data_IF_750500175080
#
_entry.id   IF_750500175080
#
_cell.length_a   1.000
_cell.length_b   1.000
_cell.length_c   1.000
_cell.angle_alpha   90.00
_cell.angle_beta   90.00
_cell.angle_gamma   90.00
#
_symmetry.space_group_name_H-M   'P 1'
#
loop_
_entity.id
_entity.type
_entity.pdbx_description
1 polymer ?
#
# COMPACT_ATOMS: atom_id res chain seq x y z
N UNK A 1 -8.41 25.23 -20.00
CA UNK A 1 -7.92 23.92 -19.03
C UNK A 1 -7.64 22.93 -19.28
N UNK A 2 -6.15 22.15 -19.32
CA UNK A 2 -6.17 21.29 -20.32
C UNK A 2 -7.45 20.00 -20.48
N UNK A 3 -7.19 19.88 -22.02
CA UNK A 3 -7.69 18.56 -22.66
C UNK A 3 -7.94 17.09 -21.50
N UNK A 4 -8.23 16.23 -21.42
CA UNK A 4 -8.34 15.06 -20.93
C UNK A 4 -6.89 14.46 -21.81
N UNK A 5 -6.66 14.46 -22.94
CA UNK A 5 -5.66 14.21 -23.87
C UNK A 5 -4.41 15.06 -23.77
N UNK A 6 -4.26 16.35 -23.30
CA UNK A 6 -3.26 17.54 -22.83
C UNK A 6 -2.62 16.44 -21.40
N UNK A 7 -3.57 16.22 -20.12
CA UNK A 7 -3.43 15.67 -19.43
C UNK A 7 -2.88 14.33 -18.72
N UNK A 8 -3.51 13.37 -20.06
CA UNK A 8 -2.76 12.24 -20.45
C UNK A 8 -1.10 12.34 -20.83
N UNK A 9 -1.05 13.08 -21.55
CA UNK A 9 0.24 13.44 -22.31
C UNK A 9 1.43 13.86 -21.35
N UNK A 10 0.80 14.97 -20.07
CA UNK A 10 1.45 15.23 -18.89
C UNK A 10 2.03 13.97 -17.75
N UNK A 11 1.23 12.90 -18.18
CA UNK A 11 1.55 11.56 -16.68
C UNK A 11 2.19 10.74 -17.73
N UNK A 12 2.32 10.31 -19.04
CA UNK A 12 2.25 8.99 -19.51
C UNK A 12 3.67 9.25 -20.64
N UNK A 13 3.64 10.91 -20.91
CA UNK A 13 4.14 10.91 -22.43
C UNK A 13 3.78 11.14 -23.25
N UNK A 14 4.22 11.22 -24.89
CA UNK A 14 3.25 11.13 -26.02
C UNK A 14 3.47 9.56 -26.66
N UNK A 15 4.32 8.86 -26.48
CA UNK A 15 4.37 7.63 -26.73
C UNK A 15 3.76 6.45 -26.08
N UNK A 16 3.59 6.62 -24.94
CA UNK A 16 2.41 5.39 -24.35
C UNK A 16 1.10 5.53 -24.77
N UNK A 17 0.95 6.82 -24.66
CA UNK A 17 -0.32 7.32 -25.52
C UNK A 17 -1.05 6.71 -26.88
N UNK A 18 0.40 6.84 -27.52
CA UNK A 18 0.41 6.33 -28.92
C UNK A 18 -0.13 4.63 -29.20
N UNK A 19 0.56 3.75 -27.71
CA UNK A 19 0.54 2.79 -28.11
C UNK A 19 -0.62 2.20 -27.25
N UNK A 20 -1.43 2.43 -26.10
CA UNK A 20 -2.75 3.03 -26.06
C UNK A 20 -3.91 2.36 -26.91
N UNK A 21 -3.80 3.42 -27.74
CA UNK A 21 -4.38 3.46 -28.78
C UNK A 21 -4.65 2.09 -29.99
N UNK A 22 -3.31 1.44 -29.77
CA UNK A 22 -3.61 0.36 -30.70
C UNK A 22 -3.95 -0.81 -30.50
N UNK A 23 -4.99 -0.57 -28.99
CA UNK A 23 -5.00 -2.15 -28.19
C UNK A 23 -6.45 -2.49 -29.38
N UNK A 24 -6.61 -2.10 -30.38
CA UNK A 24 -7.99 -1.97 -31.21
C UNK A 24 -8.25 -2.56 -32.67
N UNK A 25 -6.84 -3.42 -32.88
CA UNK A 25 -7.08 -3.43 -34.73
C UNK A 25 -5.61 -4.66 -34.96
N UNK A 26 -5.16 -5.08 -33.98
CA UNK A 26 -4.04 -5.78 -34.61
C UNK A 26 -3.69 -6.86 -33.04
N UNK A 27 -3.44 -6.29 -32.26
CA UNK A 27 -2.77 -7.29 -30.81
C UNK A 27 -3.76 -7.12 -29.43
N UNK A 28 -3.69 -8.54 -28.76
CA UNK A 28 -4.57 -8.65 -27.42
C UNK A 28 -3.73 -7.41 -26.44
N UNK A 29 -4.24 -7.21 -25.24
CA UNK A 29 -3.90 -6.63 -24.71
C UNK A 29 -2.28 -6.96 -23.57
N UNK A 30 -2.97 -8.50 -23.90
CA UNK A 30 -1.73 -8.88 -23.15
C UNK A 30 -0.01 -8.45 -23.95
N UNK A 31 0.09 -9.01 -25.49
CA UNK A 31 0.60 -8.36 -25.95
C UNK A 31 1.43 -7.06 -25.77
N UNK A 32 0.42 -6.02 -25.58
CA UNK A 32 0.71 -4.43 -25.15
C UNK A 32 1.40 -4.17 -23.93
N UNK A 33 1.77 -5.08 -23.08
CA UNK A 33 2.06 -5.10 -21.69
C UNK A 33 3.80 -5.22 -22.36
N UNK A 34 4.41 -6.09 -23.40
CA UNK A 34 5.14 -6.72 -23.51
C UNK A 34 6.15 -5.07 -24.09
N UNK A 35 5.36 -4.20 -24.67
CA UNK A 35 5.90 -2.75 -25.51
C UNK A 35 6.36 -2.00 -24.39
N UNK A 36 5.28 -1.63 -23.01
CA UNK A 36 5.55 -0.99 -22.08
C UNK A 36 6.85 -0.81 -21.60
N UNK A 37 7.22 0.81 -21.75
CA UNK A 37 8.54 0.90 -20.65
C UNK A 37 8.11 0.55 -18.88
N UNK A 38 8.42 -0.80 -18.37
CA UNK A 38 8.05 -0.60 -17.12
C UNK A 38 8.53 0.43 -15.96
N UNK A 39 9.84 0.63 -16.25
CA UNK A 39 10.71 1.83 -15.24
C UNK A 39 9.88 2.98 -15.28
N UNK A 40 9.18 3.58 -16.31
CA UNK A 40 8.82 4.54 -15.86
C UNK A 40 9.28 5.97 -15.95
N UNK A 41 10.80 5.91 -16.41
CA UNK A 41 11.50 7.27 -16.33
C UNK A 41 11.05 8.33 -16.41
N UNK A 42 11.48 9.71 -15.93
CA UNK A 42 11.31 11.31 -15.71
C UNK A 42 9.55 11.22 -15.93
N UNK A 43 8.59 10.02 -15.36
CA UNK A 43 7.41 10.25 -15.24
C UNK A 43 7.45 10.92 -14.13
N UNK A 44 6.38 12.02 -13.79
CA UNK A 44 5.53 12.40 -12.57
C UNK A 44 4.52 11.27 -12.30
N UNK A 45 5.12 11.24 -10.90
CA UNK A 45 4.31 10.53 -9.67
C UNK A 45 3.44 11.15 -8.55
N UNK A 46 3.78 12.66 -8.30
CA UNK A 46 3.19 13.48 -7.60
C UNK A 46 1.72 14.25 -7.85
N UNK A 47 1.53 13.97 -8.89
CA UNK A 47 0.12 15.02 -10.01
C UNK A 47 -0.80 14.57 -8.58
N UNK A 48 -2.12 15.79 -8.83
CA UNK A 48 -2.86 15.56 -8.07
C UNK A 48 -2.88 14.71 -6.58
N UNK A 49 -4.01 14.21 -6.00
CA UNK A 49 -3.76 13.66 -4.79
C UNK A 49 -3.35 12.62 -4.65
N UNK A 50 -2.04 12.40 -5.26
CA UNK A 50 -0.64 11.36 -4.77
C UNK A 50 0.41 12.28 -4.43
N UNK A 51 -0.03 13.63 -4.16
CA UNK A 51 1.13 14.20 -3.44
C UNK A 51 0.57 14.37 -1.54
N UNK A 52 -0.63 13.97 -1.07
CA UNK A 52 -1.13 14.39 -0.20
C UNK A 52 -0.02 14.02 1.14
N UNK A 53 0.20 12.54 1.39
CA UNK A 53 1.19 12.45 2.52
C UNK A 53 2.54 11.69 1.81
N UNK A 54 3.64 11.88 2.54
CA UNK A 54 4.62 10.90 2.26
C UNK A 54 4.47 9.40 3.18
N UNK A 55 4.06 8.61 2.01
CA UNK A 55 3.26 7.33 2.82
C UNK A 55 4.71 5.93 2.09
N UNK A 56 5.12 5.10 3.00
CA UNK A 56 6.26 4.60 2.17
C UNK A 56 5.48 3.67 1.48
N UNK A 57 6.70 3.24 0.44
CA UNK A 57 6.71 1.90 0.01
C UNK A 57 5.51 1.63 -1.17
N UNK A 58 4.91 2.94 -2.20
CA UNK A 58 3.86 2.68 -2.78
C UNK A 58 4.34 2.64 -3.50
N UNK A 59 4.22 1.91 -5.12
CA UNK A 59 3.81 2.03 -6.48
C UNK A 59 3.87 3.15 -7.29
N UNK A 60 4.26 3.14 -8.46
CA UNK A 60 4.13 4.48 -8.91
C UNK A 60 2.73 4.67 -9.67
N UNK A 61 2.10 5.43 -9.81
CA UNK A 61 0.60 5.83 -10.25
C UNK A 61 0.44 5.27 -11.85
N UNK A 62 1.37 5.25 -12.59
CA UNK A 62 1.89 4.71 -13.87
C UNK A 62 1.11 2.92 -14.40
N UNK A 63 1.42 2.39 -13.38
CA UNK A 63 1.60 0.85 -13.12
C UNK A 63 0.21 0.57 -13.45
N UNK A 64 -1.26 1.04 -12.22
CA UNK A 64 -1.95 0.51 -12.25
C UNK A 64 -2.98 1.42 -13.34
N UNK A 65 -2.57 2.77 -13.75
CA UNK A 65 -2.88 3.27 -14.68
C UNK A 65 -2.96 2.70 -15.62
N UNK A 66 -1.76 1.87 -16.42
CA UNK A 66 -2.06 1.06 -17.59
C UNK A 66 -2.37 -0.33 -17.36
N UNK A 67 -2.72 -1.18 -16.60
CA UNK A 67 -3.45 -1.93 -16.59
C UNK A 67 -4.91 -1.88 -16.36
N UNK A 68 -5.59 -0.65 -15.57
CA UNK A 68 -6.95 -0.43 -16.05
C UNK A 68 -7.41 0.02 -17.55
N UNK A 69 -6.28 1.09 -18.04
CA UNK A 69 -6.43 0.83 -19.56
C UNK A 69 -6.75 0.30 -20.13
N UNK A 70 -5.71 -1.02 -20.05
CA UNK A 70 -5.95 -2.03 -20.80
C UNK A 70 -6.90 -3.30 -20.61
N UNK A 71 -7.19 -3.38 -19.60
CA UNK A 71 -8.38 -4.98 -18.86
C UNK A 71 -9.33 -4.08 -18.23
N UNK A 72 -9.85 -3.24 -18.36
CA UNK A 72 -11.32 -2.61 -17.99
C UNK A 72 -11.99 -1.40 -18.84
N UNK A 73 -13.07 -1.09 -18.56
CA UNK A 73 -13.87 -0.76 -19.66
C UNK A 73 -14.48 0.89 -18.59
N UNK A 74 -15.00 2.02 -18.90
CA UNK A 74 -15.34 2.82 -17.98
C UNK A 74 -16.97 2.00 -17.13
N UNK A 75 -16.82 1.93 -16.07
CA UNK A 75 -17.95 1.54 -14.73
C UNK A 75 -17.48 0.08 -14.57
N UNK A 76 -16.41 -0.28 -14.70
CA UNK A 76 -15.85 -1.52 -14.80
C UNK A 76 -15.69 -1.33 -12.73
N UNK A 77 -15.57 -2.41 -12.47
CA UNK A 77 -14.78 -2.49 -10.81
C UNK A 77 -13.53 -2.87 -10.77
N UNK A 78 -12.66 -1.76 -10.23
CA UNK A 78 -11.10 -2.24 -9.86
C UNK A 78 -11.34 -2.64 -8.24
N UNK A 79 -10.79 -3.62 -8.32
CA UNK A 79 -10.02 -3.62 -6.34
C UNK A 79 -8.26 -3.49 -5.96
N UNK A 80 -8.16 -2.93 -5.57
CA UNK A 80 -7.27 -3.01 -4.36
C UNK A 80 -7.49 -3.44 -3.31
N UNK A 81 -6.58 -4.96 -2.78
CA UNK A 81 -7.04 -5.61 -1.49
C UNK A 81 -5.77 -5.42 -0.06
N UNK A 82 -4.53 -4.34 -0.62
CA UNK A 82 -3.83 -3.61 -0.06
C UNK A 82 -3.82 -2.22 -0.17
N UNK A 83 -4.66 -1.44 -0.45
CA UNK A 83 -5.03 -0.19 -0.94
C UNK A 83 -4.05 0.48 -0.47
N UNK A 84 -3.44 0.74 0.92
CA UNK A 84 -2.78 1.85 1.05
C UNK A 84 -3.05 2.97 1.35
N UNK A 85 -2.96 3.90 0.42
CA UNK A 85 -2.98 5.24 0.47
C UNK A 85 -3.77 5.45 -1.18
N UNK A 86 -4.18 4.58 -1.41
CA UNK A 86 -5.27 4.41 -3.26
C UNK A 86 -4.64 5.08 -4.05
N UNK A 87 -3.32 4.50 -4.65
CA UNK A 87 -2.92 5.27 -5.91
C UNK A 87 -4.15 4.27 -7.12
N UNK A 88 -4.25 2.58 -6.77
CA UNK A 88 -5.41 2.41 -7.47
C UNK A 88 -6.73 3.31 -7.46
N UNK A 89 -7.16 3.23 -6.90
CA UNK A 89 -8.56 4.20 -6.66
C UNK A 89 -8.48 5.06 -7.10
N UNK A 90 -7.25 6.11 -6.78
CA UNK A 90 -7.05 7.42 -7.91
C UNK A 90 -7.62 7.69 -9.02
N UNK A 91 -6.24 6.35 -9.48
CA UNK A 91 -6.20 5.94 -11.26
C UNK A 91 -7.77 6.04 -11.86
N UNK A 92 -8.77 4.75 -10.80
CA UNK A 92 -9.49 3.91 -11.50
C UNK A 92 -10.76 5.48 -11.15
N UNK A 93 -10.47 6.34 -10.98
CA UNK A 93 -11.26 7.54 -10.83
C UNK A 93 -11.14 8.34 -11.85
N UNK A 94 -9.86 8.88 -12.14
CA UNK A 94 -9.86 9.46 -13.17
C UNK A 94 -9.67 8.70 -14.25
N UNK A 95 -9.76 7.49 -14.25
CA UNK A 95 -9.79 6.94 -15.99
C UNK A 95 -11.92 6.40 -15.64
N UNK A 96 -12.81 6.74 -14.58
CA UNK A 96 -13.86 6.88 -14.97
C UNK A 96 -14.69 5.46 -15.01
N UNK A 97 -13.53 4.35 -13.72
CA UNK A 97 -13.89 3.26 -13.09
C UNK A 97 -14.47 3.00 -11.36
N UNK A 98 -14.83 2.60 -11.64
CA UNK A 98 -15.93 2.17 -9.60
C UNK A 98 -14.65 1.54 -9.49
N UNK A 99 -14.40 1.79 -8.23
CA UNK A 99 -13.27 0.99 -7.61
C UNK A 99 -13.12 1.01 -5.80
N UNK A 100 -12.45 -0.29 -5.34
CA UNK A 100 -12.61 -0.80 -4.10
C UNK A 100 -11.25 -0.57 -3.66
N UNK A 101 -10.97 -0.58 -2.15
CA UNK A 101 -10.19 -0.07 -1.56
C UNK A 101 -10.38 -1.11 -0.21
N UNK A 102 -9.40 -1.92 -0.05
CA UNK A 102 -9.24 -2.71 1.23
C UNK A 102 -8.09 -2.71 1.73
N UNK A 103 -7.66 -1.98 2.86
CA UNK A 103 -6.35 -1.89 3.73
C UNK A 103 -6.30 -2.27 5.13
N UNK A 104 -5.22 -2.68 5.96
CA UNK A 104 -5.98 -3.45 7.42
C UNK A 104 -5.34 -1.98 8.02
N UNK A 105 -4.70 -0.96 7.45
CA UNK A 105 -4.35 0.30 8.00
C UNK A 105 -5.28 1.66 8.38
N UNK A 106 -5.89 1.59 9.30
CA UNK A 106 -6.92 2.95 9.42
C UNK A 106 -6.65 4.21 8.79
N UNK A 107 -4.79 4.38 8.71
CA UNK A 107 -4.50 5.25 8.81
C UNK A 107 -4.32 5.65 7.23
N UNK A 108 -3.72 4.79 6.65
CA UNK A 108 -3.80 4.58 5.13
C UNK A 108 -5.21 4.12 4.80
N UNK A 109 -5.87 3.93 4.44
CA UNK A 109 -7.71 4.12 4.33
C UNK A 109 -8.08 5.45 4.42
N UNK A 110 -7.64 6.29 5.73
CA UNK A 110 -8.31 7.78 5.97
C UNK A 110 -7.76 8.83 4.87
N UNK A 111 -6.25 8.12 4.62
CA UNK A 111 -5.52 9.31 3.12
C UNK A 111 -6.63 8.53 2.13
N UNK A 112 -6.47 7.32 1.36
CA UNK A 112 -6.95 6.99 0.31
C UNK A 112 -8.52 7.57 0.24
N UNK A 113 -9.34 7.60 1.50
CA UNK A 113 -10.69 8.72 1.35
C UNK A 113 -10.93 9.86 1.13
N UNK A 114 -9.53 10.49 1.59
CA UNK A 114 -9.31 12.14 1.52
C UNK A 114 -9.04 12.39 -0.32
N UNK A 115 -8.25 11.18 -0.80
CA UNK A 115 -7.97 11.32 -1.96
C UNK A 115 -8.89 11.23 -2.80
N UNK A 116 -9.81 10.26 -2.62
CA UNK A 116 -10.80 10.18 -3.77
C UNK A 116 -12.05 10.47 -3.69
N UNK A 117 -12.34 11.61 -2.64
CA UNK A 117 -13.59 12.16 -2.44
C UNK A 117 -13.53 14.26 -3.03
N UNK A 118 -14.19 14.09 -3.87
CA UNK A 118 -14.05 15.28 -4.44
C UNK A 118 -14.83 16.06 -3.46
N UNK A 119 -14.70 17.48 -2.94
CA UNK A 119 -15.28 18.18 -2.11
C UNK A 119 -15.58 19.67 -2.79
N UNK A 120 -16.47 19.97 -2.34
CA UNK A 120 -17.42 21.39 -3.43
C UNK A 120 -16.56 22.75 -2.70
N UNK A 121 -16.51 23.67 -3.34
CA UNK A 121 -15.22 24.81 -3.37
C UNK A 121 -16.21 25.54 -2.46
N UNK A 122 -17.30 25.56 -2.00
CA UNK A 122 -18.13 26.31 -0.81
C UNK A 122 -17.92 25.17 0.99
N UNK A 123 -17.76 24.04 0.97
CA UNK A 123 -17.72 23.30 1.60
C UNK A 123 -15.72 23.58 2.25
N UNK A 124 -15.23 23.70 1.36
CA UNK A 124 -13.56 24.34 1.84
C UNK A 124 -13.27 25.73 2.16
N UNK A 125 -14.24 26.33 2.35
CA UNK A 125 -14.45 28.04 3.01
C UNK A 125 -14.41 27.35 4.46
N UNK A 126 -14.78 26.57 5.28
CA UNK A 126 -14.66 25.91 6.18
C UNK A 126 -12.94 26.26 7.40
N UNK A 127 -12.61 25.33 6.38
CA UNK A 127 -10.71 25.48 6.68
C UNK A 127 -10.73 26.74 7.21
N UNK A 128 -11.08 28.07 6.24
CA UNK A 128 -10.10 29.47 6.82
C UNK A 128 -10.80 29.51 8.00
N UNK A 129 -12.24 29.45 8.30
CA UNK A 129 -12.24 29.65 9.92
C UNK A 129 -11.40 28.79 10.81
N UNK A 130 -11.42 27.47 10.38
CA UNK A 130 -10.81 26.70 11.40
C UNK A 130 -9.26 26.96 11.51
N UNK A 131 -8.80 27.19 10.42
CA UNK A 131 -7.36 28.38 10.71
C UNK A 131 -7.13 29.10 11.51
N UNK A 132 -8.25 30.33 11.26
CA UNK A 132 -8.17 31.54 12.11
C UNK A 132 -8.29 31.13 13.86
N UNK A 133 -9.55 30.12 13.90
CA UNK A 133 -9.24 29.70 15.45
C UNK A 133 -8.18 29.23 16.11
N UNK A 134 -7.92 28.00 15.04
CA UNK A 134 -6.17 27.60 15.38
C UNK A 134 -5.14 28.77 16.12
N UNK A 135 -4.93 29.56 14.65
CA UNK A 135 -3.89 30.48 14.93
C UNK A 135 -4.22 31.56 16.29
N UNK A 136 -5.50 31.56 16.46
CA UNK A 136 -5.82 32.71 18.07
C UNK A 136 -5.67 31.40 19.37
N UNK A 137 -6.12 30.75 19.19
CA UNK A 137 -5.56 29.77 20.21
C UNK A 137 -3.95 29.33 20.55
N UNK A 138 -3.39 29.43 19.69
CA UNK A 138 -2.13 29.30 19.41
C UNK A 138 -1.44 30.27 20.36
N UNK A 139 -1.86 31.59 19.55
CA UNK A 139 -1.56 32.70 20.62
C UNK A 139 -1.72 33.32 22.01
N UNK A 140 -2.94 33.15 22.23
CA UNK A 140 -3.63 33.41 23.38
C UNK A 140 -3.92 32.24 24.64
N UNK A 141 -3.03 31.07 24.26
CA UNK A 141 -3.85 29.81 24.85
C UNK A 141 -2.58 30.09 26.27
N UNK A 142 -2.88 30.10 27.18
CA UNK A 142 -2.09 30.10 28.77
C UNK A 142 -2.36 28.66 29.46
N UNK A 143 -3.26 27.55 28.34
CA UNK A 143 -4.04 26.72 29.59
C UNK A 143 -3.16 25.47 29.52
N UNK A 144 -3.00 24.90 30.41
CA UNK A 144 -2.12 23.21 30.12
C UNK A 144 -2.82 22.14 29.74
N UNK A 145 -1.95 21.74 28.71
CA UNK A 145 -3.06 20.60 28.18
C UNK A 145 -2.64 19.60 28.37
N UNK A 146 -3.50 18.41 28.11
CA UNK A 146 -3.23 16.80 27.97
C UNK A 146 -2.82 16.25 26.76
N UNK A 147 -1.79 15.92 26.03
CA UNK A 147 -1.53 15.05 25.27
C UNK A 147 -1.50 13.28 25.21
N UNK A 148 -1.23 12.57 24.36
CA UNK A 148 -0.97 10.92 24.60
C UNK A 148 0.26 11.09 25.07
N UNK A 149 0.46 9.89 25.49
CA UNK A 149 1.90 9.76 26.31
C UNK A 149 3.21 9.16 24.81
N UNK A 150 3.70 9.79 24.51
CA UNK A 150 4.77 9.13 23.42
C UNK A 150 5.40 7.82 23.56
N UNK A 151 5.36 6.94 23.30
CA UNK A 151 5.89 5.84 23.34
C UNK A 151 7.90 5.97 23.27
N UNK A 152 8.51 5.08 24.37
CA UNK A 152 9.72 5.22 24.98
C UNK A 152 10.92 4.90 23.09
N UNK A 153 11.06 5.97 22.61
CA UNK A 153 11.58 5.38 21.70
C UNK A 153 12.52 7.26 21.40
N UNK A 154 14.00 6.59 20.02
CA UNK A 154 14.63 7.85 19.78
C UNK A 154 13.68 8.86 19.28
N UNK A 155 12.62 8.57 18.02
CA UNK A 155 12.05 9.76 17.44
C UNK A 155 10.92 10.34 18.08
N UNK A 156 10.45 10.36 19.43
CA UNK A 156 10.61 10.80 20.41
C UNK A 156 10.68 11.93 21.21
N UNK A 157 12.07 12.10 20.97
CA UNK A 157 13.01 13.02 21.94
C UNK A 157 13.43 14.25 20.59
N UNK A 158 12.30 14.08 19.07
CA UNK A 158 11.89 14.96 18.31
C UNK A 158 11.04 16.07 18.96
N UNK A 159 9.95 15.89 19.56
CA UNK A 159 9.03 15.91 19.98
C UNK A 159 8.86 16.51 21.44
N UNK A 160 9.13 18.66 21.84
CA UNK A 160 9.60 19.63 22.75
C UNK A 160 7.95 19.63 23.08
N UNK A 161 8.02 20.00 24.57
CA UNK A 161 6.63 20.64 25.18
C UNK A 161 5.71 21.45 24.50
N UNK A 162 6.30 22.58 23.61
CA UNK A 162 5.55 23.52 22.67
C UNK A 162 5.07 22.68 21.58
N UNK A 163 5.93 21.43 20.94
CA UNK A 163 5.19 21.63 19.69
C UNK A 163 4.08 20.48 20.04
N UNK A 164 4.20 19.62 21.33
CA UNK A 164 3.10 18.62 21.55
C UNK A 164 1.55 19.51 21.63
N UNK A 165 2.18 20.84 22.72
CA UNK A 165 0.81 22.00 22.90
C UNK A 165 0.20 22.34 21.57
N UNK A 166 0.99 22.63 20.05
CA UNK A 166 0.58 23.37 18.86
C UNK A 166 -0.27 22.12 18.00
N UNK A 167 0.58 20.94 18.66
CA UNK A 167 -0.60 19.42 17.88
C UNK A 167 -1.29 19.30 18.44
N UNK A 168 -1.57 19.07 19.90
CA UNK A 168 -3.02 19.37 20.83
C UNK A 168 -3.73 19.85 20.41
N UNK A 169 -3.64 21.40 20.21
CA UNK A 169 -4.16 22.53 20.26
C UNK A 169 -4.74 22.13 18.71
N UNK A 170 -4.37 22.05 17.56
CA UNK A 170 -4.89 22.00 16.17
C UNK A 170 -5.61 20.13 16.16
N UNK A 171 -5.33 19.33 16.83
CA UNK A 171 -6.53 18.36 17.18
C UNK A 171 -8.00 18.56 17.74
N UNK A 172 -7.99 19.36 19.13
CA UNK A 172 -9.48 19.58 19.57
C UNK A 172 -9.76 20.64 18.31
N UNK A 173 -9.13 21.26 18.00
CA UNK A 173 -10.25 22.22 16.90
C UNK A 173 -10.40 21.20 15.45
N UNK A 174 -9.69 20.63 14.97
CA UNK A 174 -10.39 19.53 14.56
C UNK A 174 -11.26 18.24 14.64
N UNK A 175 -11.45 18.18 16.30
CA UNK A 175 -12.51 17.55 16.66
C UNK A 175 -13.50 17.91 16.46
N UNK A 176 -14.10 19.62 16.86
CA UNK A 176 -15.31 20.03 16.93
C UNK A 176 -15.40 19.77 15.08
N UNK A 177 -15.08 20.00 14.37
CA UNK A 177 -15.34 20.22 12.72
C UNK A 177 -17.20 18.67 12.86
N UNK A 178 -18.15 19.21 13.01
CA UNK A 178 -19.10 18.13 12.03
C UNK A 178 -19.21 17.76 10.84
N UNK A 179 -18.54 18.72 10.47
CA UNK A 179 -18.34 18.29 8.71
C UNK A 179 -17.28 17.14 8.39
N UNK A 180 -17.94 15.99 8.27
CA UNK A 180 -17.36 14.67 7.87
C UNK A 180 -15.93 14.93 6.95
N UNK A 181 -16.11 15.78 6.10
CA UNK A 181 -15.19 15.67 4.90
C UNK A 181 -14.35 16.54 5.18
N UNK A 182 -14.95 17.79 5.58
CA UNK A 182 -13.48 18.55 6.12
C UNK A 182 -12.71 18.30 7.42
N UNK A 183 -13.43 16.87 8.45
CA UNK A 183 -12.44 16.83 9.49
C UNK A 183 -11.76 15.74 9.28
N UNK A 184 -12.11 14.80 8.36
CA UNK A 184 -11.15 13.78 7.42
C UNK A 184 -10.11 14.56 7.16
N UNK A 185 -10.23 15.50 6.38
CA UNK A 185 -9.16 16.77 5.13
C UNK A 185 -8.35 16.83 5.94
N UNK A 186 -8.27 17.63 7.34
CA UNK A 186 -8.02 17.91 8.33
C UNK A 186 -6.87 17.06 9.16
N UNK A 187 -7.37 15.94 9.59
CA UNK A 187 -7.03 14.89 10.08
C UNK A 187 -5.66 14.73 8.89
N UNK A 188 -5.91 14.51 7.38
CA UNK A 188 -4.70 14.26 7.19
C UNK A 188 -3.97 15.09 7.16
N UNK A 189 -4.38 16.28 6.37
CA UNK A 189 -3.63 17.53 6.74
C UNK A 189 -2.29 17.51 8.03
N UNK A 190 -2.96 17.01 9.06
CA UNK A 190 -2.66 16.88 10.85
C UNK A 190 -1.30 15.63 10.67
N UNK A 191 -1.73 14.38 9.69
CA UNK A 191 -0.90 13.45 9.91
C UNK A 191 0.11 13.61 8.70
N UNK A 192 0.00 14.66 7.91
CA UNK A 192 1.15 14.98 7.02
C UNK A 192 2.09 15.90 8.05
N UNK A 193 1.61 16.71 8.65
CA UNK A 193 2.56 17.62 9.38
C UNK A 193 3.29 17.03 10.35
N UNK A 194 2.79 15.53 11.16
CA UNK A 194 3.74 15.04 12.13
C UNK A 194 4.51 14.59 11.22
N UNK A 195 4.16 14.15 10.04
CA UNK A 195 5.36 12.76 9.08
C UNK A 195 5.99 13.81 8.53
N UNK A 196 6.39 15.08 8.39
CA UNK A 196 6.99 16.13 7.90
C UNK A 196 8.15 16.35 9.20
N UNK A 197 7.60 16.87 10.39
CA UNK A 197 8.55 16.56 11.66
C UNK A 197 9.52 15.80 12.03
N UNK A 198 8.93 14.48 11.78
CA UNK A 198 9.43 12.89 11.95
C UNK A 198 10.70 13.06 10.72
N UNK A 199 10.60 13.42 9.31
CA UNK A 199 10.93 12.86 8.53
C UNK A 199 12.43 14.39 8.27
N UNK A 200 12.17 15.70 8.90
CA UNK A 200 12.84 16.63 8.87
C UNK A 200 13.65 16.52 9.94
N UNK A 201 13.84 15.85 11.09
CA UNK A 201 14.06 15.76 12.17
C UNK A 201 14.22 17.63 13.03
N UNK A 202 13.26 17.84 12.11
CA UNK A 202 12.92 19.66 12.30
C UNK A 202 11.76 19.89 12.63
N UNK A 203 11.08 20.32 13.57
CA UNK A 203 9.85 21.38 14.29
C UNK A 203 9.33 22.63 14.50
N UNK A 204 10.54 23.35 13.95
CA UNK A 204 9.85 24.77 14.07
C UNK A 204 8.73 25.10 13.23
N UNK A 205 7.81 25.52 13.74
CA UNK A 205 6.66 26.47 13.27
C UNK A 205 5.68 25.35 12.80
N UNK A 206 5.35 24.72 13.35
CA UNK A 206 4.53 23.47 13.21
C UNK A 206 2.99 24.18 12.97
N UNK A 207 2.37 25.16 13.23
CA UNK A 207 1.32 25.89 13.14
C UNK A 207 1.52 26.14 11.54
N UNK A 208 3.04 26.52 10.70
CA UNK A 208 3.23 26.91 9.46
C UNK A 208 2.89 25.85 8.75
N UNK A 209 3.36 24.55 9.17
CA UNK A 209 3.75 23.63 8.59
C UNK A 209 2.13 22.91 8.15
N UNK A 210 1.82 23.13 9.30
CA UNK A 210 -0.10 22.71 9.00
C UNK A 210 -0.84 23.03 8.07
N UNK A 211 -0.62 24.57 8.04
CA UNK A 211 -1.00 25.62 7.15
C UNK A 211 -1.04 25.33 6.12
N UNK A 212 0.14 24.93 5.58
CA UNK A 212 1.14 24.60 3.92
C UNK A 212 0.55 23.57 3.84
N UNK A 213 0.03 22.24 4.30
CA UNK A 213 -0.18 21.13 3.98
C UNK A 213 -1.63 20.90 3.71
N UNK A 214 -2.53 21.98 4.82
CA UNK A 214 -4.25 21.83 4.54
C UNK A 214 -4.57 22.49 3.02
N UNK A 215 -3.69 23.45 3.31
CA UNK A 215 -3.77 24.44 2.06
C UNK A 215 -3.40 23.86 0.22
N UNK A 216 -2.45 23.21 0.57
CA UNK A 216 -1.76 22.34 -0.65
C UNK A 216 -3.05 21.50 -1.23
N UNK A 217 -2.86 20.63 0.02
CA UNK A 217 -4.52 19.39 0.52
C UNK A 217 -5.97 20.21 -0.33
N UNK A 218 -6.22 21.42 -0.02
CA UNK A 218 -7.55 21.92 -0.56
C UNK A 218 -6.85 22.22 -1.79
N UNK A 219 -6.25 23.24 -2.43
CA UNK A 219 -5.85 23.40 -3.69
C UNK A 219 -6.00 22.31 -4.70
N UNK A 220 -5.44 21.18 -4.27
CA UNK A 220 -4.81 20.05 -5.11
C UNK A 220 -6.65 19.30 -5.18
N UNK A 221 -7.46 19.39 -4.22
CA UNK A 221 -8.59 18.34 -4.19
C UNK A 221 -9.99 19.69 -5.60
N UNK A 222 -9.33 20.73 -4.90
CA UNK A 222 -10.36 21.90 -6.22
C UNK A 222 -9.90 21.78 -7.69
N UNK A 223 -8.54 20.87 -7.57
CA UNK A 223 -7.88 20.71 -9.27
C UNK A 223 -8.48 19.05 -9.66
N UNK A 224 -8.08 18.44 -9.02
CA UNK A 224 -8.80 16.94 -8.94
C UNK A 224 -9.79 16.89 -9.29
N UNK A 225 -11.09 17.81 -8.67
CA UNK A 225 -12.70 17.46 -9.15
C UNK A 225 -13.06 18.17 -10.45
N UNK A 226 -11.88 18.94 -11.19
CA UNK A 226 -12.07 19.30 -12.70
C UNK A 226 -12.06 17.78 -13.41
N UNK A 227 -11.35 16.19 -13.05
CA UNK A 227 -10.79 15.60 -13.96
C UNK A 227 -11.95 13.98 -13.75
N UNK A 228 -12.63 14.49 -12.62
CA UNK A 228 -12.98 13.30 -11.70
C UNK A 228 -14.55 13.48 -12.06
N UNK A 229 -15.71 12.01 -12.80
CA UNK A 229 -17.07 12.22 -12.32
C UNK A 229 -17.59 11.61 -11.34
N UNK A 230 -18.96 12.65 -10.85
CA UNK A 230 -19.97 12.34 -9.78
C UNK A 230 -20.19 10.95 -10.06
N UNK A 231 -20.48 10.12 -10.70
CA UNK A 231 -21.11 9.10 -11.36
C UNK A 231 -20.19 8.02 -10.86
N UNK A 232 -18.97 8.32 -10.75
CA UNK A 232 -18.00 6.92 -10.27
C UNK A 232 -17.71 6.54 -8.91
N UNK A 233 -17.57 5.03 -8.33
CA UNK A 233 -17.99 5.01 -6.92
C UNK A 233 -17.15 4.63 -6.32
N UNK A 234 -16.38 4.98 -5.29
CA UNK A 234 -15.08 4.88 -4.36
C UNK A 234 -16.30 4.12 -3.22
N UNK A 235 -15.45 2.93 -3.05
CA UNK A 235 -15.50 2.04 -1.68
C UNK A 235 -14.27 2.23 -1.37
N UNK A 236 -14.10 2.10 0.27
CA UNK A 236 -12.84 1.98 1.00
C UNK A 236 -13.26 1.32 2.47
N UNK A 237 -12.59 0.28 2.89
CA UNK A 237 -12.50 -0.53 3.71
C UNK A 237 -11.68 -0.80 4.35
N UNK A 238 -11.69 -0.74 5.45
CA UNK A 238 -10.79 -0.62 6.94
C UNK A 238 -10.47 -2.05 7.33
N UNK A 239 -10.12 -3.58 6.49
CA UNK A 239 -10.13 -4.57 6.91
C UNK A 239 -9.36 -5.22 6.87
N UNK A 240 -8.95 -6.90 7.03
CA UNK A 240 -7.82 -7.68 6.97
C UNK A 240 -7.62 -7.92 5.37
N UNK A 241 -7.05 -8.05 4.43
CA UNK A 241 -7.15 -8.50 3.33
C UNK A 241 -7.27 -10.55 2.92
N UNK A 242 -7.00 -10.87 4.45
CA UNK A 242 -7.03 -12.52 4.22
C UNK A 242 -8.66 -12.81 3.82
N UNK A 243 -9.77 -11.83 4.23
CA UNK A 243 -10.81 -11.45 4.10
C UNK A 243 -11.48 -10.64 3.95
N UNK A 244 -12.02 -10.66 2.02
CA UNK A 244 -12.56 -9.37 1.86
C UNK A 244 -14.21 -9.46 2.05
N UNK A 245 -14.76 -9.73 3.13
CA UNK A 245 -16.31 -9.60 3.43
C UNK A 245 -17.04 -8.61 3.18
N UNK A 246 -16.59 -7.79 2.75
CA UNK A 246 -17.37 -6.26 2.10
C UNK A 246 -17.59 -6.48 0.54
N UNK A 247 -16.80 -7.09 0.20
CA UNK A 247 -16.78 -7.65 -1.35
C UNK A 247 -17.26 -8.74 -1.66
N UNK A 248 -18.35 -8.48 -2.92
CA UNK A 248 -19.04 -9.73 -3.16
C UNK A 248 -17.91 -10.84 -4.57
N UNK A 249 -18.75 -12.12 -4.42
CA UNK A 249 -18.06 -13.16 -4.89
C UNK A 249 -18.01 -12.23 -6.53
N UNK A 250 -17.16 -12.98 -7.53
CA UNK A 250 -17.00 -12.74 -9.10
C UNK A 250 -17.94 -10.87 -9.13
N UNK A 251 -17.57 -10.12 -8.59
CA UNK A 251 -18.00 -8.77 -8.55
C UNK A 251 -16.98 -7.33 -9.51
N UNK A 252 -15.45 -8.01 -9.65
CA UNK A 252 -14.33 -7.38 -9.60
C UNK A 252 -13.73 -7.37 -11.16
N UNK A 253 -13.93 -6.72 -11.80
CA UNK A 253 -12.89 -6.84 -13.35
C UNK A 253 -11.75 -6.69 -13.36
N UNK A 254 -11.22 -6.23 -12.60
CA UNK A 254 -9.78 -6.20 -12.47
C UNK A 254 -8.85 -5.63 -10.79
N UNK A 255 -8.10 -6.45 -10.75
CA UNK A 255 -7.18 -6.34 -9.50
C UNK A 255 -6.08 -5.88 -9.94
N UNK A 256 -5.46 -4.64 -9.21
CA UNK A 256 -4.01 -3.97 -9.25
C UNK A 256 -3.77 -3.70 -8.02
N UNK A 257 -2.34 -3.97 -7.34
CA UNK A 257 -2.07 -4.06 -5.99
C UNK A 257 -0.74 -4.42 -6.28
N UNK A 258 -0.03 -4.16 -4.38
CA UNK A 258 1.14 -4.26 -4.07
C UNK A 258 0.63 -4.66 -2.49
N UNK A 259 1.06 -5.71 -2.45
CA UNK A 259 1.02 -6.26 -0.87
C UNK A 259 2.46 -5.90 -0.29
N UNK A 260 2.09 -6.44 1.39
CA UNK A 260 3.35 -5.71 1.99
C UNK A 260 4.43 -6.83 1.79
N UNK A 261 5.71 -6.88 1.69
CA UNK A 261 6.80 -7.18 1.17
C UNK A 261 7.79 -8.26 2.61
N UNK A 262 7.83 -9.62 2.40
CA UNK A 262 8.16 -10.19 3.97
C UNK A 262 9.13 -9.90 4.56
N UNK A 263 9.96 -9.03 5.78
CA UNK A 263 10.64 -8.37 6.11
C UNK A 263 11.48 -7.58 5.19
N UNK A 264 10.35 -6.54 5.01
CA UNK A 264 10.91 -5.72 4.07
C UNK A 264 10.78 -4.19 5.45
N UNK A 265 9.50 -3.61 5.36
CA UNK A 265 9.13 -2.89 6.18
C UNK A 265 8.03 -3.41 7.39
N UNK A 266 8.44 -2.55 9.01
CA UNK A 266 7.15 -2.50 9.98
C UNK A 266 6.44 -1.47 9.78
N UNK A 267 4.86 -1.55 9.12
CA UNK A 267 4.40 -0.65 8.91
C UNK A 267 3.78 0.19 10.22
N UNK A 268 3.17 -0.66 11.12
CA UNK A 268 3.22 -0.15 12.52
C UNK A 268 4.26 0.87 12.67
N UNK A 269 5.51 0.80 12.94
CA UNK A 269 6.61 1.94 13.53
C UNK A 269 6.97 3.06 12.78
N UNK A 270 6.71 2.49 11.66
CA UNK A 270 6.31 3.77 10.69
C UNK A 270 5.29 4.89 10.78
N UNK A 271 3.77 4.60 11.04
CA UNK A 271 2.98 4.93 11.26
C UNK A 271 2.53 5.07 12.88
N UNK A 272 3.56 4.81 13.52
CA UNK A 272 2.75 4.59 15.17
C UNK A 272 2.28 6.12 15.55
N UNK A 273 3.41 7.49 15.66
CA UNK A 273 2.72 8.79 16.11
C UNK A 273 2.05 9.04 15.14
N UNK A 274 1.51 9.05 14.21
CA UNK A 274 0.67 9.40 13.47
C UNK A 274 -0.83 8.93 13.83
N UNK A 275 -0.75 7.55 13.96
CA UNK A 275 -2.02 6.64 14.70
C UNK A 275 -2.25 7.46 15.61
N UNK A 276 -1.12 7.57 17.15
CA UNK A 276 -1.32 7.86 18.12
C UNK A 276 -2.01 9.29 17.99
N UNK A 277 -1.46 9.67 17.60
CA UNK A 277 -2.17 11.38 17.60
C UNK A 277 -3.73 11.37 16.58
N UNK A 278 -4.04 10.96 15.81
CA UNK A 278 -4.77 10.54 15.69
C UNK A 278 -6.16 9.57 16.32
N UNK A 279 -5.98 9.27 17.36
CA UNK A 279 -6.73 8.50 17.88
C UNK A 279 -6.93 7.02 17.51
N UNK A 280 -6.21 6.31 16.55
CA UNK A 280 -6.35 5.17 15.86
C UNK A 280 -5.43 3.83 16.90
N UNK A 281 -6.07 2.81 17.07
CA UNK A 281 -5.63 1.55 17.97
C UNK A 281 -4.31 0.88 17.01
N UNK A 282 -2.57 1.58 16.99
CA UNK A 282 -1.80 1.18 16.39
C UNK A 282 -1.42 -0.20 17.08
N UNK A 283 -1.74 -0.72 17.75
CA UNK A 283 -1.65 -1.60 18.63
C UNK A 283 -2.44 -3.22 18.12
N UNK A 284 -3.32 -3.12 17.50
CA UNK A 284 -4.29 -3.96 17.13
C UNK A 284 -3.51 -4.09 15.60
N UNK A 285 -3.82 -2.91 15.00
CA UNK A 285 -2.86 -2.40 13.47
C UNK A 285 -1.26 -3.78 13.14
N UNK A 286 -0.50 -3.68 14.82
CA UNK A 286 0.57 -3.96 14.77
C UNK A 286 0.35 -5.46 14.93
N UNK A 287 -0.54 -6.21 15.54
CA UNK A 287 -1.09 -7.50 15.84
C UNK A 287 -1.42 -8.37 14.36
N UNK A 288 -1.87 -7.67 13.69
CA UNK A 288 -2.37 -8.41 12.49
C UNK A 288 -1.57 -7.89 11.15
N UNK A 289 -0.65 -7.08 11.10
CA UNK A 289 -0.08 -6.63 9.85
C UNK A 289 0.82 -7.90 9.10
N UNK A 290 0.60 -7.85 7.92
CA UNK A 290 1.21 -9.74 7.19
C UNK A 290 2.50 -8.86 6.76
N UNK A 291 3.88 -9.66 7.18
CA UNK A 291 4.70 -9.39 6.77
C UNK A 291 5.77 -8.59 7.81
N UNK A 292 5.60 -8.33 8.96
CA UNK A 292 6.24 -7.71 9.67
C UNK A 292 6.77 -8.39 10.71
N UNK A 293 7.97 -7.65 11.11
CA UNK A 293 9.31 -8.42 11.75
C UNK A 293 9.08 -8.37 13.22
N UNK A 294 7.74 -8.27 13.92
CA UNK A 294 8.02 -8.53 15.03
C UNK A 294 7.51 -9.83 15.87
N UNK A 295 7.73 -10.52 14.93
CA UNK A 295 7.29 -12.26 15.25
C UNK A 295 8.22 -12.86 14.41
N UNK A 296 8.85 -13.90 15.81
CA UNK A 296 9.70 -14.88 15.42
C UNK A 296 10.75 -14.41 15.10
N UNK A 297 11.46 -13.53 15.99
CA UNK A 297 12.95 -13.13 16.23
C UNK A 297 13.86 -14.35 16.27
N UNK A 298 13.57 -15.30 16.36
CA UNK A 298 15.03 -16.74 16.80
C UNK A 298 15.10 -17.49 15.33
N UNK A 299 13.58 -17.54 14.48
CA UNK A 299 13.76 -18.31 13.31
C UNK A 299 12.83 -17.49 11.96
N UNK A 300 13.27 -16.98 11.67
CA UNK A 300 12.86 -15.78 10.64
C UNK A 300 12.54 -16.59 9.36
N UNK A 301 12.78 -17.65 9.31
CA UNK A 301 12.44 -18.56 8.08
C UNK A 301 10.70 -18.64 8.13
N UNK A 302 10.43 -19.19 9.76
CA UNK A 302 8.79 -18.98 10.07
C UNK A 302 8.50 -17.85 10.10
N UNK A 303 8.70 -17.06 10.18
CA UNK A 303 8.18 -15.63 9.48
C UNK A 303 7.97 -15.81 7.94
N UNK A 304 8.58 -16.26 6.96
CA UNK A 304 8.25 -16.55 5.87
C UNK A 304 7.17 -17.57 5.59
N UNK A 305 6.83 -18.48 6.32
CA UNK A 305 5.85 -19.58 6.72
C UNK A 305 4.82 -18.94 6.54
N UNK A 306 4.46 -18.47 8.26
CA UNK A 306 3.20 -17.06 8.00
C UNK A 306 2.70 -16.01 7.13
N UNK A 307 3.84 -15.71 6.68
CA UNK A 307 3.79 -15.05 5.39
C UNK A 307 3.12 -15.41 4.11
N UNK A 308 3.62 -16.52 3.56
CA UNK A 308 2.97 -17.12 2.62
C UNK A 308 1.51 -17.88 2.83
N UNK A 309 1.52 -18.46 4.03
CA UNK A 309 0.16 -18.72 4.42
C UNK A 309 -0.63 -17.16 4.27
N UNK A 310 -0.45 -16.57 5.07
CA UNK A 310 -1.51 -14.76 4.99
C UNK A 310 -1.42 -14.33 3.12
N UNK A 311 -0.74 -14.13 2.50
CA UNK A 311 -0.42 -14.21 1.18
C UNK A 311 -1.79 -15.40 0.23
N UNK A 312 -1.24 -16.63 0.30
CA UNK A 312 -2.53 -17.85 -0.07
C UNK A 312 -3.78 -16.89 0.23
N UNK A 313 -3.88 -16.77 1.66
CA UNK A 313 -5.51 -16.61 2.22
C UNK A 313 -5.98 -15.22 1.14
N UNK A 314 -5.48 -14.59 0.91
CA UNK A 314 -5.55 -12.83 0.25
C UNK A 314 -5.55 -13.58 -1.02
N UNK A 315 -4.93 -14.16 -1.80
CA UNK A 315 -4.92 -14.66 -2.96
C UNK A 315 -6.61 -15.50 -3.36
N UNK A 316 -6.66 -16.41 -2.58
CA UNK A 316 -8.05 -17.32 -2.14
C UNK A 316 -9.08 -16.04 -2.67
N UNK A 317 -8.96 -15.02 -1.69
CA UNK A 317 -10.09 -14.24 -1.57
C UNK A 317 -10.31 -13.23 -2.96
N UNK A 318 -8.66 -12.78 -3.36
CA UNK A 318 -9.00 -12.24 -4.58
C UNK A 318 -9.20 -13.44 -5.93
N UNK A 319 -9.10 -14.49 -5.83
CA UNK A 319 -10.01 -15.62 -6.29
C UNK A 319 -11.33 -14.79 -6.42
N UNK A 320 -12.22 -15.23 -5.48
CA UNK A 320 -13.28 -15.31 -4.60
C UNK A 320 -13.99 -14.35 -5.31
N UNK A 321 -13.39 -13.39 -5.02
CA UNK A 321 -14.18 -11.67 -5.50
C UNK A 321 -14.22 -11.32 -7.16
N UNK A 322 -13.10 -12.04 -7.57
CA UNK A 322 -12.96 -11.49 -9.19
C UNK A 322 -13.98 -12.06 -10.44
N UNK A 323 -14.09 -11.36 -11.22
CA UNK A 323 -15.12 -12.21 -12.48
C UNK A 323 -14.15 -13.00 -12.98
N UNK A 324 -14.78 -14.26 -13.52
CA UNK A 324 -13.93 -14.97 -14.42
C UNK A 324 -12.90 -14.54 -16.03
N UNK A 325 -12.36 -15.33 -16.11
CA UNK A 325 -11.30 -14.62 -17.24
C UNK A 325 -10.87 -13.49 -17.15
N UNK A 326 -10.71 -12.52 -16.01
CA UNK A 326 -10.53 -10.97 -15.61
C UNK A 326 -8.86 -11.08 -14.82
N UNK A 327 -8.26 -10.15 -14.77
CA UNK A 327 -7.03 -9.99 -14.72
C UNK A 327 -6.64 -9.29 -13.51
N UNK A 328 -5.45 -10.40 -13.04
CA UNK A 328 -5.12 -10.04 -11.58
C UNK A 328 -3.73 -9.62 -11.34
N UNK A 329 -3.16 -8.05 -11.36
CA UNK A 329 -1.51 -7.83 -11.53
C UNK A 329 -1.57 -7.73 -10.05
N UNK A 330 0.05 -8.20 -9.65
CA UNK A 330 -0.03 -8.24 -8.63
C UNK A 330 1.86 -7.51 -8.90
N UNK A 331 2.47 -6.45 -8.20
CA UNK A 331 3.54 -5.50 -7.79
C UNK A 331 3.95 -6.22 -6.39
N UNK A 332 5.26 -6.71 -6.54
CA UNK A 332 5.93 -7.59 -5.34
C UNK A 332 7.22 -7.41 -5.82
N UNK A 333 7.98 -6.97 -4.96
CA UNK A 333 9.54 -6.98 -4.47
C UNK A 333 10.50 -7.85 -4.21
N UNK A 334 11.66 -7.99 -4.71
CA UNK A 334 12.20 -9.81 -3.93
C UNK A 334 12.61 -8.50 -2.32
N UNK A 335 13.04 -9.66 -1.48
CA UNK A 335 13.26 -9.08 -0.43
C UNK A 335 14.61 -10.18 0.37
N UNK A 336 14.90 -10.00 1.87
CA UNK A 336 15.80 -11.00 2.22
C UNK A 336 15.73 -11.29 3.57
N UNK A 337 16.14 -12.91 3.89
CA UNK A 337 15.78 -13.33 5.40
C UNK A 337 16.91 -14.25 5.43
N UNK A 338 17.71 -13.64 6.75
CA UNK A 338 18.94 -14.63 6.98
C UNK A 338 19.92 -14.95 6.16
N UNK A 339 19.85 -13.63 4.56
CA UNK A 339 20.90 -13.67 3.93
C UNK A 339 20.52 -14.61 2.41
N UNK A 340 19.04 -15.01 2.90
CA UNK A 340 18.77 -15.52 1.85
C UNK A 340 17.55 -14.78 0.99
N UNK A 341 17.77 -14.73 -0.44
CA UNK A 341 17.10 -13.82 -1.15
C UNK A 341 15.17 -14.84 -1.18
N UNK A 342 14.29 -14.09 -0.87
CA UNK A 342 12.96 -14.36 -0.89
C UNK A 342 12.41 -13.82 -2.15
N UNK A 343 12.31 -14.70 -3.45
CA UNK A 343 11.74 -14.54 -4.43
C UNK A 343 10.13 -14.64 -4.36
N UNK A 344 9.21 -13.24 -3.86
CA UNK A 344 7.85 -13.32 -3.77
C UNK A 344 7.47 -14.07 -4.84
N UNK A 345 7.52 -13.11 -6.00
CA UNK A 345 7.13 -13.27 -7.47
C UNK A 345 6.63 -14.70 -7.95
N UNK A 346 8.13 -15.58 -7.51
CA UNK A 346 7.81 -16.93 -7.94
C UNK A 346 6.97 -17.57 -6.89
N UNK A 347 6.81 -17.46 -5.77
CA UNK A 347 6.04 -18.11 -4.72
C UNK A 347 4.40 -17.80 -4.87
N UNK A 348 4.52 -16.40 -5.37
CA UNK A 348 3.27 -16.39 -5.92
C UNK A 348 2.49 -17.05 -7.01
N UNK A 349 3.53 -16.91 -8.28
CA UNK A 349 3.08 -17.70 -9.18
C UNK A 349 2.68 -18.94 -8.86
N UNK A 350 3.93 -19.93 -8.15
CA UNK A 350 3.46 -21.35 -7.93
C UNK A 350 2.13 -21.69 -7.16
N UNK A 351 1.83 -20.83 -5.93
CA UNK A 351 0.79 -20.28 -5.58
C UNK A 351 -0.63 -20.38 -6.37
N UNK A 352 -0.38 -19.54 -6.85
CA UNK A 352 -1.61 -18.97 -7.90
C UNK A 352 -2.04 -20.38 -8.95
N UNK A 353 -1.14 -21.23 -8.90
CA UNK A 353 -1.55 -22.71 -9.95
C UNK A 353 -3.05 -23.94 -9.08
N UNK A 354 -2.49 -23.74 -7.67
CA UNK A 354 -3.61 -24.26 -7.19
C UNK A 354 -4.83 -23.79 -6.74
N UNK A 355 -5.13 -22.46 -6.86
CA UNK A 355 -6.09 -21.41 -6.57
C UNK A 355 -7.20 -20.75 -7.68
N UNK A 356 -6.75 -21.42 -8.40
CA UNK A 356 -7.85 -21.02 -10.30
C UNK A 356 -6.98 -20.34 -10.68
N UNK A 357 -5.75 -19.74 -10.95
CA UNK A 357 -5.01 -18.77 -11.54
C UNK A 357 -4.24 -18.87 -12.52
N UNK A 358 -4.16 -19.00 -13.46
CA UNK A 358 -3.18 -18.73 -14.50
C UNK A 358 -2.31 -17.86 -14.96
N UNK A 359 -0.74 -18.18 -14.72
CA UNK A 359 0.11 -16.99 -15.18
C UNK A 359 0.41 -16.62 -16.36
N UNK A 360 0.06 -15.29 -16.61
CA UNK A 360 0.35 -14.72 -17.87
C UNK A 360 1.13 -14.18 -18.45
N UNK A 361 2.11 -13.50 -17.55
CA UNK A 361 3.27 -12.56 -17.48
C UNK A 361 4.12 -12.79 -16.52
N UNK A 362 5.18 -12.27 -16.24
CA UNK A 362 5.80 -11.96 -15.69
C UNK A 362 6.87 -10.21 -16.03
N UNK A 363 6.70 -9.28 -15.60
CA UNK A 363 7.20 -8.36 -15.83
C UNK A 363 8.48 -7.80 -15.60
N UNK A 364 9.72 -7.87 -15.16
CA UNK A 364 11.14 -7.20 -14.47
C UNK A 364 10.57 -5.26 -14.29
N UNK A 365 11.16 -4.59 -13.66
CA UNK A 365 11.56 -3.26 -13.40
C UNK A 365 12.29 -3.09 -12.57
N UNK A 366 13.60 -1.79 -12.86
CA UNK A 366 14.35 -1.50 -12.15
C UNK A 366 13.76 -0.32 -10.96
N UNK A 367 14.01 -0.38 -9.91
CA UNK A 367 13.47 0.77 -9.46
C UNK A 367 14.26 2.09 -9.29
N UNK A 368 13.79 2.93 -9.64
CA UNK A 368 14.36 4.21 -9.45
C UNK A 368 14.65 4.47 -7.74
N UNK A 369 16.35 4.52 -7.38
CA UNK A 369 16.73 4.79 -6.16
C UNK A 369 16.72 6.09 -5.35
N UNK A 370 16.60 6.97 -6.47
CA UNK A 370 16.67 8.54 -6.36
C UNK A 370 14.86 9.08 -5.64
N UNK A 371 13.75 8.56 -5.73
CA UNK A 371 12.95 9.22 -5.42
C UNK A 371 12.77 8.32 -4.18
N UNK A 372 12.62 9.56 -3.33
CA UNK A 372 12.00 9.75 -2.30
C UNK A 372 10.96 8.51 -1.41
N UNK A 373 10.19 7.75 -2.28
CA UNK A 373 8.99 7.00 -1.79
C UNK A 373 9.49 5.57 -1.20
N UNK A 374 11.14 4.86 -1.85
CA UNK A 374 11.78 4.33 -1.27
C UNK A 374 12.25 4.20 -0.20
N UNK A 375 12.27 3.92 0.62
CA UNK A 375 12.51 4.27 2.20
C UNK A 375 13.76 3.19 2.01
N UNK A 376 15.09 4.01 2.51
CA UNK A 376 16.91 3.26 2.64
C UNK A 376 16.72 1.82 2.32
N UNK A 377 15.92 1.52 0.92
CA UNK A 377 15.85 -0.28 0.93
C UNK A 377 16.22 -1.14 0.43
N UNK A 378 16.55 -2.34 0.35
CA UNK A 378 17.48 -2.75 -0.02
C UNK A 378 16.82 -3.76 -1.00
N UNK A 379 15.82 -3.21 -1.29
CA UNK A 379 15.46 -3.88 -2.72
C UNK A 379 15.64 -2.49 -3.93
N UNK A 380 16.43 -3.77 -5.15
CA UNK A 380 16.79 -3.02 -6.16
C UNK A 380 15.88 -3.64 -7.35
N UNK A 381 15.18 -4.44 -7.39
CA UNK A 381 13.78 -5.02 -8.40
C UNK A 381 12.29 -4.86 -8.09
N UNK A 382 11.59 -4.87 -8.98
CA UNK A 382 10.40 -5.28 -9.12
C UNK A 382 9.56 -6.18 -10.03
N UNK A 383 8.91 -6.98 -9.65
CA UNK A 383 8.36 -7.73 -10.50
C UNK A 383 6.70 -7.45 -10.90
N UNK A 384 5.82 -7.60 -11.67
CA UNK A 384 4.37 -7.42 -11.98
C UNK A 384 3.85 -9.03 -12.43
N UNK A 385 3.43 -9.88 -11.11
CA UNK A 385 3.26 -10.82 -11.73
C UNK A 385 1.78 -10.51 -11.83
N UNK A 386 1.14 -11.23 -13.34
CA UNK A 386 -0.17 -11.12 -14.06
C UNK A 386 -0.39 -12.20 -14.05
N UNK A 387 -1.81 -12.32 -13.87
CA UNK A 387 -2.58 -13.60 -13.05
C UNK A 387 -3.46 -13.35 -14.26
N UNK A 388 -4.33 -14.62 -14.47
CA UNK A 388 -5.70 -14.49 -14.94
C UNK A 388 -6.30 -15.43 -14.52
N UNK A 389 -7.60 -15.10 -13.89
CA UNK A 389 -8.62 -16.50 -13.15
C UNK A 389 -9.10 -17.38 -14.36
N UNK A 390 -8.32 -18.18 -14.25
CA UNK A 390 -9.16 -19.64 -15.02
C UNK A 390 -10.41 -20.27 -14.52
N UNK A 391 -10.45 -20.16 -13.12
CA UNK A 391 -11.72 -21.02 -12.63
C UNK A 391 -11.76 -20.38 -11.29
N UNK A 392 -12.85 -20.54 -10.63
CA UNK A 392 -12.98 -20.15 -9.07
C UNK A 392 -12.49 -21.15 -8.13
N UNK A 393 -11.65 -20.84 -7.77
CA UNK A 393 -10.79 -21.95 -6.04
C UNK A 393 -11.96 -22.80 -5.17
N UNK A 394 -11.59 -24.01 -5.34
CA UNK A 394 -11.98 -24.99 -4.40
C UNK A 394 -11.96 -24.57 -3.07
N UNK A 395 -11.35 -24.16 -2.70
CA UNK A 395 -10.93 -24.13 -1.20
C UNK A 395 -10.79 -22.09 -0.73
N UNK A 396 -11.89 -21.93 0.27
CA UNK A 396 -11.41 -21.45 0.95
C UNK A 396 -10.44 -20.74 2.14
N UNK A 397 -10.29 -19.46 2.03
CA UNK A 397 -9.33 -18.89 2.82
C UNK A 397 -9.01 -19.30 3.98
N UNK A 398 -10.38 -20.27 5.04
CA UNK A 398 -10.32 -20.88 5.93
C UNK A 398 -9.66 -22.10 6.05
N UNK A 399 -9.60 -22.41 4.73
CA UNK A 399 -9.21 -24.36 4.72
C UNK A 399 -7.01 -24.53 5.20
N UNK A 400 -7.27 -24.47 6.16
CA UNK A 400 -5.78 -24.69 7.03
C UNK A 400 -5.21 -25.87 6.27
N UNK A 401 -5.54 -26.71 6.17
CA UNK A 401 -5.32 -27.76 5.51
C UNK A 401 -4.73 -27.79 4.43
N UNK A 402 -4.97 -27.15 3.45
CA UNK A 402 -5.06 -26.99 2.26
C UNK A 402 -3.70 -26.01 2.19
N UNK A 403 -4.12 -24.64 3.03
CA UNK A 403 -2.87 -23.50 3.30
C UNK A 403 -1.36 -24.37 3.71
N UNK A 404 -1.99 -25.03 4.92
CA UNK A 404 -0.30 -25.94 4.98
C UNK A 404 0.16 -26.47 4.20
N UNK A 405 -0.60 -27.34 3.27
CA UNK A 405 0.15 -28.31 2.45
C UNK A 405 0.64 -27.09 0.86
N UNK A 406 0.12 -26.16 0.73
CA UNK A 406 0.53 -25.68 -0.25
C UNK A 406 1.68 -24.60 0.59
N UNK A 407 1.87 -24.02 1.49
CA UNK A 407 2.99 -23.33 2.25
C UNK A 407 4.42 -24.31 2.25
N UNK A 408 3.60 -25.40 3.19
CA UNK A 408 4.77 -26.70 2.94
C UNK A 408 5.82 -26.76 1.89
N UNK A 409 4.92 -26.89 0.80
CA UNK A 409 5.63 -26.73 -0.81
C UNK A 409 6.49 -26.41 -0.85
N UNK A 410 6.06 -24.94 -0.67
CA UNK A 410 7.11 -23.71 -0.82
C UNK A 410 8.09 -23.82 -0.27
N UNK A 411 8.61 -24.05 1.07
CA UNK A 411 9.20 -23.98 1.99
C UNK A 411 10.38 -25.21 1.44
N UNK A 412 9.52 -26.12 0.77
CA UNK A 412 10.31 -27.14 0.59
C UNK A 412 11.37 -27.11 -1.25
N UNK A 413 10.55 -26.27 -1.47
CA UNK A 413 11.36 -25.83 -2.80
C UNK A 413 12.36 -24.85 -2.41
N UNK A 414 11.80 -24.00 -1.40
CA UNK A 414 12.95 -22.64 -0.71
C UNK A 414 13.95 -23.47 -0.30
N UNK A 415 13.61 -24.80 0.45
CA UNK A 415 15.31 -25.26 1.46
C UNK A 415 16.13 -25.79 0.04
N UNK A 416 15.49 -26.63 -0.99
CA UNK A 416 16.63 -27.08 -1.85
C UNK A 416 17.09 -25.93 -2.84
N UNK A 417 17.03 -25.24 -3.13
CA UNK A 417 17.55 -24.06 -3.65
C UNK A 417 18.40 -23.13 -2.43
N UNK A 418 18.22 -23.47 -1.07
CA UNK A 418 19.25 -22.52 -0.01
C UNK A 418 20.00 -23.60 0.00
N UNK A 419 20.24 -25.09 0.07
CA UNK A 419 21.25 -26.18 0.36
C UNK A 419 21.76 -26.25 -1.37
N UNK A 420 21.54 -25.68 -2.38
CA UNK A 420 22.12 -25.95 -3.59
C UNK A 420 22.76 -24.32 -4.40
N UNK A 421 22.11 -23.31 -3.37
CA UNK A 421 23.00 -21.69 -3.25
C UNK A 421 22.96 -21.00 -2.31
N UNK A 422 23.57 -21.56 -1.08
CA UNK A 422 22.91 -20.82 0.02
C UNK A 422 23.52 -19.19 0.35
N UNK A 423 23.23 -18.24 0.85
CA UNK A 423 23.70 -16.86 1.04
C UNK A 423 23.09 -15.71 -0.22
N UNK A 424 21.72 -16.52 -0.69
CA UNK A 424 21.88 -15.83 -1.99
C UNK A 424 21.76 -14.50 -1.96
N UNK A 425 21.59 -13.48 -0.66
CA UNK A 425 21.33 -12.16 -0.63
C UNK A 425 22.44 -11.64 -0.16
N UNK A 426 23.57 -12.03 0.28
CA UNK A 426 25.00 -11.45 1.27
C UNK A 426 25.45 -10.19 0.45
N UNK A 427 25.16 -9.71 -0.83
CA UNK A 427 25.45 -7.86 -1.47
C UNK A 427 26.45 -7.79 -0.47
N UNK A 428 28.01 -8.40 -0.48
CA UNK A 428 29.26 -7.98 -0.39
C UNK A 428 29.14 -8.44 1.50
N UNK A 429 28.42 -8.51 1.97
CA UNK A 429 28.51 -8.99 3.61
C UNK A 429 29.62 -10.92 3.58
N UNK A 430 30.43 -10.54 4.89
CA UNK A 430 31.59 -11.39 4.77
C UNK A 430 30.70 -12.48 5.96
N UNK A 431 29.88 -13.56 5.10
CA UNK A 431 29.18 -14.28 6.57
C UNK A 431 29.82 -15.88 6.83
N UNK A 432 30.12 -16.54 7.89
CA UNK A 432 30.73 -17.71 7.59
C UNK A 432 29.79 -18.88 6.84
N UNK A 433 30.48 -19.97 6.12
CA UNK A 433 30.00 -21.11 5.54
C UNK A 433 29.04 -21.64 6.69
N UNK A 434 29.40 -22.10 7.53
CA UNK A 434 28.95 -22.64 8.91
C UNK A 434 27.60 -21.86 8.93
N UNK A 435 27.40 -20.61 9.12
CA UNK A 435 26.10 -19.85 9.46
C UNK A 435 25.24 -20.03 8.44
N UNK A 436 25.43 -19.91 6.95
CA UNK A 436 24.57 -20.33 6.15
C UNK A 436 24.16 -21.69 6.16
N UNK A 437 24.96 -22.91 6.44
CA UNK A 437 24.51 -23.85 6.85
C UNK A 437 23.14 -24.12 7.67
N UNK A 438 23.47 -23.64 8.57
CA UNK A 438 21.89 -23.46 10.04
C UNK A 438 20.89 -22.28 9.00
N UNK A 439 21.23 -22.23 8.31
CA UNK A 439 19.49 -21.79 7.85
C UNK A 439 18.47 -22.96 6.75
N UNK A 440 19.28 -23.76 6.61
CA UNK A 440 18.34 -25.43 6.32
C UNK A 440 18.07 -25.72 7.61
N UNK A 441 18.84 -25.85 8.34
CA UNK A 441 18.04 -26.31 9.28
C UNK A 441 16.93 -25.81 10.57
N UNK A 442 17.16 -24.11 10.04
CA UNK A 442 16.07 -23.63 10.31
C UNK A 442 14.50 -23.32 9.36
N UNK A 443 14.93 -23.74 8.03
CA UNK A 443 13.99 -23.50 6.62
C UNK A 443 13.95 -24.80 7.74
N UNK A 444 14.26 -26.52 7.75
CA UNK A 444 13.39 -27.86 8.16
C UNK A 444 12.53 -27.57 9.73
N UNK A 445 12.99 -26.42 10.43
CA UNK A 445 12.13 -26.51 11.61
C UNK A 445 10.87 -25.40 11.49
N UNK A 446 10.90 -24.25 10.12
CA UNK A 446 9.76 -23.77 9.81
C UNK A 446 8.73 -24.79 9.27
N UNK A 447 9.19 -25.71 8.52
CA UNK A 447 8.44 -26.53 7.59
C UNK A 447 8.05 -27.58 9.08
N UNK A 448 8.75 -28.03 9.59
CA UNK A 448 7.56 -28.73 10.99
C UNK A 448 6.81 -27.84 11.64
N UNK A 449 6.43 -26.31 11.34
CA UNK A 449 5.85 -25.10 12.56
C UNK A 449 4.99 -25.00 11.18
N UNK A 450 4.86 -25.24 9.92
CA UNK A 450 3.03 -24.81 9.41
C UNK A 450 1.80 -24.40 9.88
N UNK A 451 1.39 -25.73 10.31
CA UNK A 451 0.31 -25.93 11.06
C UNK A 451 0.23 -24.84 11.93
N UNK A 452 1.54 -24.82 13.07
CA UNK A 452 1.07 -23.78 13.67
C UNK A 452 1.27 -21.97 13.41
N UNK A 453 2.18 -22.01 12.51
CA UNK A 453 2.57 -20.89 12.03
C UNK A 453 2.15 -20.05 11.13
N UNK A 454 0.50 -20.77 10.03
CA UNK A 454 -0.13 -20.41 9.39
C UNK A 454 -1.86 -20.11 10.07
N UNK A 455 -1.72 -20.10 11.76
CA UNK A 455 -3.04 -20.36 12.64
C UNK A 455 -3.90 -19.22 12.11
N UNK A 456 -4.63 -18.45 11.48
CA UNK A 456 -5.28 -17.50 11.22
C UNK A 456 -6.32 -17.46 12.45
N UNK A 457 -6.39 -16.62 13.03
CA UNK A 457 -7.76 -15.90 14.53
C UNK A 457 -8.26 -14.97 13.61
N UNK A 458 -9.88 -15.14 13.27
CA UNK A 458 -10.55 -13.55 13.33
C UNK A 458 -10.41 -12.75 14.15
N UNK A 459 -9.66 -11.74 13.83
CA UNK A 459 -9.83 -10.69 14.95
C UNK A 459 -10.80 -9.67 14.53
#
# INVERSE_FOLDING_TARGET
MMSELEFEKSILGQTEIKRFAQVTNTKSAFDVLDEVSWDFKDTKTQYLTHRFHSYPARFIPQIPRTFIKLFTKKGDVVLDPFAGCGTTLVESQLLNRHSIGNDLNPLATLISKVKTTPISTKRLEIITVLLEKIEKEIKSNNRKLKFPKLPNRNISNIFNDRMLEEIQIIKENIDELDDKEIFNLSLVALSSTIRAIIESENGDNILQIFKNKINMITETLKEYSKYVDNQTKVSIITADSRRLKNVESNSVDLIVTSPPYVNALDYYRVHMYNMLWLGMNYSAFKQNEIGGHSHHLFNRFRLLSEYLGDMLRSMIEMNRVMKKGKVCAIVVGNSSIDYELIESYKHFMNMAKFIGFEVKKTIFRNIDKSSKYFSNGKIDDEFIVVLQKMKDCEHSYKDDEFIAKVVRKELESFRERVKNNPGSSTRGKHVTAERLKKNVDKIDEAIKNVEKDIKFVEV
#
